data_IF_831535141997
#
_entry.id   IF_831535141997
#
_cell.length_a   1.000
_cell.length_b   1.000
_cell.length_c   1.000
_cell.angle_alpha   90.00
_cell.angle_beta   90.00
_cell.angle_gamma   90.00
#
_symmetry.space_group_name_H-M   'P 1'
#
loop_
_entity.id
_entity.type
_entity.pdbx_description
1 polymer ?
#
# COMPACT_ATOMS: atom_id res chain seq x y z
N UNK A 1 21.47 19.92 -7.97
CA UNK A 1 21.46 19.32 -6.77
C UNK A 1 20.27 18.57 -6.55
N UNK A 2 20.17 17.50 -6.64
CA UNK A 2 19.40 16.50 -6.01
C UNK A 2 19.05 16.94 -4.71
N UNK A 3 18.01 17.32 -4.99
CA UNK A 3 16.92 17.65 -3.56
C UNK A 3 17.16 16.43 -2.40
N UNK A 4 17.52 16.53 -1.08
CA UNK A 4 17.61 15.30 -0.93
C UNK A 4 16.16 14.78 -0.87
N UNK A 5 15.73 13.20 -0.36
CA UNK A 5 14.11 12.90 -0.69
C UNK A 5 13.82 13.08 0.66
N UNK A 6 12.84 14.10 0.82
CA UNK A 6 12.34 14.46 1.56
C UNK A 6 11.92 13.43 2.69
N UNK A 7 11.27 11.99 2.45
CA UNK A 7 11.22 11.08 2.94
C UNK A 7 11.66 11.11 4.45
N UNK A 8 11.28 10.72 5.51
CA UNK A 8 11.59 10.14 6.96
C UNK A 8 12.55 8.99 6.64
N UNK A 9 13.35 8.42 7.48
CA UNK A 9 13.96 7.39 7.23
C UNK A 9 13.25 5.64 7.13
N UNK A 10 12.36 5.79 7.65
CA UNK A 10 11.37 4.89 8.31
C UNK A 10 10.51 4.65 6.55
N UNK A 11 10.18 5.45 6.06
CA UNK A 11 8.93 5.36 5.09
C UNK A 11 10.45 5.00 3.67
N UNK A 12 11.09 5.37 3.73
CA UNK A 12 12.61 5.50 2.67
C UNK A 12 12.93 3.73 3.40
N UNK A 13 13.11 3.64 4.14
CA UNK A 13 13.29 1.78 4.14
C UNK A 13 12.35 1.19 3.75
N UNK A 14 11.00 1.41 4.22
CA UNK A 14 9.37 0.81 3.99
C UNK A 14 9.76 0.56 1.94
N UNK A 15 9.63 1.88 1.48
CA UNK A 15 9.78 2.06 0.10
C UNK A 15 10.53 0.92 -0.51
N UNK A 16 11.51 0.99 0.09
CA UNK A 16 12.89 0.21 -0.35
C UNK A 16 12.45 -1.40 -0.41
N UNK A 17 12.28 -1.95 0.88
CA UNK A 17 11.63 -3.10 1.08
C UNK A 17 10.16 -3.53 0.21
N UNK A 18 9.72 -2.84 -0.02
CA UNK A 18 8.16 -2.79 -1.26
C UNK A 18 9.27 -2.96 -2.32
N UNK A 19 9.45 -2.22 -3.19
CA UNK A 19 10.62 -2.58 -4.27
C UNK A 19 11.09 -3.90 -4.15
N UNK A 20 12.26 -4.19 -3.39
CA UNK A 20 12.67 -5.48 -3.49
C UNK A 20 11.81 -6.63 -3.33
N UNK A 21 10.30 -6.34 -2.28
CA UNK A 21 9.28 -7.35 -2.93
C UNK A 21 8.98 -7.64 -3.98
N UNK A 22 8.57 -6.42 -4.49
CA UNK A 22 8.72 -6.34 -5.98
C UNK A 22 8.97 -7.30 -7.11
N UNK A 23 9.98 -7.05 -6.96
CA UNK A 23 11.20 -7.75 -7.84
C UNK A 23 11.69 -9.05 -7.16
N UNK A 24 10.36 -9.84 -6.27
CA UNK A 24 11.07 -11.07 -6.15
C UNK A 24 11.84 -11.34 -4.51
N UNK A 25 12.13 -10.15 -4.32
CA UNK A 25 13.05 -10.67 -3.51
C UNK A 25 12.36 -10.85 -1.87
N UNK A 26 12.52 -12.05 -1.26
CA UNK A 26 12.09 -12.48 0.03
C UNK A 26 11.73 -11.85 0.90
N UNK A 27 10.82 -11.16 1.46
CA UNK A 27 10.63 -10.10 2.49
C UNK A 27 9.67 -11.12 3.51
N UNK A 28 10.02 -10.50 5.03
CA UNK A 28 9.24 -10.49 6.33
C UNK A 28 8.48 -9.31 6.42
N UNK A 29 7.36 -9.34 6.35
CA UNK A 29 6.68 -7.78 6.39
C UNK A 29 6.46 -7.51 8.23
N UNK A 30 6.33 -8.78 8.61
CA UNK A 30 5.92 -8.82 10.27
C UNK A 30 6.61 -7.40 10.68
N UNK A 31 7.79 -7.00 10.65
CA UNK A 31 8.48 -5.81 11.24
C UNK A 31 7.67 -4.25 11.21
N UNK A 32 7.15 -4.76 9.99
CA UNK A 32 6.66 -3.13 9.39
C UNK A 32 5.08 -2.77 9.54
N UNK A 33 4.15 -4.03 9.83
CA UNK A 33 2.92 -4.45 10.22
C UNK A 33 2.59 -4.13 11.57
N UNK A 34 1.53 -3.56 11.84
CA UNK A 34 1.22 -3.47 13.28
C UNK A 34 1.55 -2.33 13.94
N UNK A 35 1.98 -1.09 12.97
CA UNK A 35 2.25 0.40 13.48
C UNK A 35 1.08 1.17 13.95
N UNK A 36 0.62 1.59 15.02
CA UNK A 36 -0.62 2.66 15.23
C UNK A 36 -1.54 2.12 15.74
N UNK A 37 -2.47 3.13 16.42
CA UNK A 37 -3.69 2.23 16.78
C UNK A 37 -4.52 1.68 16.02
N UNK A 38 -6.10 1.00 16.25
CA UNK A 38 -7.10 0.63 15.38
C UNK A 38 -7.17 -0.68 14.59
N UNK A 39 -8.03 -0.54 13.88
CA UNK A 39 -8.40 -2.44 13.47
C UNK A 39 -7.61 -2.14 12.15
N UNK A 40 -6.91 -1.08 11.48
CA UNK A 40 -5.83 -0.85 10.42
C UNK A 40 -4.85 0.27 10.94
N UNK A 41 -4.01 -0.59 10.94
CA UNK A 41 -2.35 0.18 11.86
C UNK A 41 -2.05 1.47 10.84
N UNK A 42 -1.32 2.20 10.40
CA UNK A 42 -1.05 2.94 9.70
C UNK A 42 -0.31 2.36 8.52
N UNK A 43 0.90 1.61 9.07
CA UNK A 43 1.72 0.52 7.97
C UNK A 43 0.98 -0.42 7.19
N UNK A 44 -0.15 -1.05 7.50
CA UNK A 44 -1.09 -1.92 6.97
C UNK A 44 -1.47 -1.22 5.94
N UNK A 45 -2.16 0.18 6.23
CA UNK A 45 -3.00 0.86 5.36
C UNK A 45 -2.32 1.57 4.11
N UNK A 46 -0.86 1.74 4.28
CA UNK A 46 0.13 2.54 3.70
C UNK A 46 0.87 1.06 2.94
N UNK A 47 0.78 0.00 3.47
CA UNK A 47 1.07 -1.15 2.51
C UNK A 47 0.36 -1.55 1.19
N UNK A 48 -0.88 -1.55 1.92
CA UNK A 48 -2.13 -1.42 0.96
C UNK A 48 -2.41 -0.61 0.05
N UNK A 49 -1.98 0.50 0.25
CA UNK A 49 -2.20 1.68 -1.03
C UNK A 49 -1.12 1.23 -1.94
N UNK A 50 -0.10 0.86 -1.62
CA UNK A 50 1.12 0.28 -2.12
C UNK A 50 0.82 -0.85 -3.06
N UNK A 51 0.41 -1.66 -2.72
CA UNK A 51 -0.21 -2.89 -3.64
C UNK A 51 -1.03 -2.64 -4.33
N UNK A 52 -2.20 -1.41 -3.96
CA UNK A 52 -2.94 -0.58 -5.07
C UNK A 52 -2.25 -0.03 -6.62
N UNK A 53 -1.24 0.51 -6.05
CA UNK A 53 -0.58 1.25 -6.99
C UNK A 53 0.23 -0.01 -7.86
N UNK A 54 0.83 -0.69 -6.93
CA UNK A 54 1.24 -1.89 -7.87
C UNK A 54 0.10 -2.67 -8.88
N UNK A 55 -0.78 -2.76 -8.53
CA UNK A 55 -1.53 -3.81 -9.39
C UNK A 55 -2.27 -2.54 -10.42
N UNK A 56 -2.29 -1.20 -9.90
CA UNK A 56 -2.60 -0.25 -11.19
C UNK A 56 -1.57 -0.01 -12.46
N UNK A 57 -0.55 -0.06 -12.21
CA UNK A 57 0.39 0.39 -12.61
C UNK A 57 1.25 -1.17 -13.50
N UNK A 58 0.43 -2.20 -13.26
CA UNK A 58 1.09 -3.40 -13.71
C UNK A 58 2.10 -3.79 -13.19
N UNK A 59 2.72 -3.61 -12.25
CA UNK A 59 4.10 -3.81 -11.59
C UNK A 59 3.91 -5.49 -10.66
N UNK A 60 2.66 -5.33 -10.20
CA UNK A 60 2.01 -6.79 -9.93
C UNK A 60 0.72 -7.28 -10.53
N UNK A 61 0.94 -8.63 -10.58
CA UNK A 61 0.14 -9.50 -10.84
C UNK A 61 -0.08 -10.36 -10.51
N UNK A 62 -1.59 -11.73 -10.57
CA UNK A 62 -1.95 -12.94 -9.72
C UNK A 62 -0.82 -13.59 -9.40
N UNK A 63 0.28 -13.86 -10.26
CA UNK A 63 1.53 -15.02 -10.32
C UNK A 63 2.01 -14.32 -9.15
N UNK A 64 2.79 -12.89 -9.07
CA UNK A 64 3.86 -12.78 -7.75
C UNK A 64 2.82 -11.79 -6.72
N UNK A 65 1.79 -11.87 -6.87
CA UNK A 65 0.98 -11.32 -5.56
C UNK A 65 0.65 -12.24 -4.64
N UNK A 66 0.33 -13.70 -5.42
CA UNK A 66 0.50 -14.80 -4.08
C UNK A 66 1.25 -14.95 -3.20
N UNK A 67 2.63 -15.02 -4.01
CA UNK A 67 3.47 -15.61 -3.01
C UNK A 67 3.94 -14.15 -2.02
N UNK A 68 3.32 -13.12 -1.91
CA UNK A 68 3.79 -11.85 -1.22
C UNK A 68 4.13 -11.99 0.15
N UNK A 69 3.62 -12.36 0.54
CA UNK A 69 3.64 -12.49 2.15
C UNK A 69 4.46 -13.68 2.76
N UNK A 70 4.65 -15.17 1.40
CA UNK A 70 5.21 -16.18 2.14
C UNK A 70 6.35 -16.36 2.79
N UNK A 71 6.76 -15.42 3.13
CA UNK A 71 8.10 -15.41 4.09
C UNK A 71 7.46 -14.18 5.06
N UNK A 72 6.36 -13.99 5.59
CA UNK A 72 6.22 -13.31 6.63
C UNK A 72 5.14 -14.50 7.67
N UNK A 73 4.96 -14.99 8.69
CA UNK A 73 4.70 -16.02 9.10
C UNK A 73 3.34 -15.44 9.69
N UNK A 74 2.66 -16.04 10.79
CA UNK A 74 1.88 -15.52 11.03
C UNK A 74 1.63 -14.30 11.44
N UNK A 75 0.94 -13.49 10.25
CA UNK A 75 0.62 -11.76 10.28
C UNK A 75 0.01 -11.21 11.81
N UNK A 76 -1.26 -12.41 12.08
CA UNK A 76 -1.88 -11.85 13.68
C UNK A 76 -1.20 -11.49 14.25
N UNK A 77 0.01 -12.15 14.24
CA UNK A 77 1.10 -11.56 15.96
C UNK A 77 1.06 -10.45 15.91
N UNK A 78 1.32 -9.81 15.01
CA UNK A 78 1.95 -8.35 14.59
C UNK A 78 0.55 -7.15 14.08
N UNK A 79 -0.37 -7.81 13.53
CA UNK A 79 -1.40 -6.65 13.15
C UNK A 79 -2.60 -7.28 13.82
N UNK A 80 -4.02 -6.93 13.15
CA UNK A 80 -5.36 -7.19 13.28
C UNK A 80 -6.03 -8.20 12.72
N UNK A 81 -6.85 -9.01 13.08
CA UNK A 81 -7.26 -10.16 11.99
C UNK A 81 -7.95 -9.23 10.12
N UNK A 82 -8.08 -8.22 10.77
CA UNK A 82 -8.98 -6.73 9.54
C UNK A 82 -7.94 -6.82 8.90
N UNK A 83 -6.65 -5.94 9.21
CA UNK A 83 -5.46 -5.95 8.26
C UNK A 83 -5.34 -7.20 7.64
N UNK A 84 -4.91 -8.67 8.76
CA UNK A 84 -4.50 -9.57 7.94
C UNK A 84 -5.28 -9.55 6.57
N UNK A 85 -6.85 -9.70 6.70
CA UNK A 85 -7.74 -9.83 5.70
C UNK A 85 -7.44 -8.84 4.28
N UNK A 86 -7.18 -7.73 4.72
CA UNK A 86 -6.93 -6.70 3.53
C UNK A 86 -5.36 -6.69 2.86
N UNK A 87 -4.61 -6.67 3.71
CA UNK A 87 -3.34 -7.31 2.86
C UNK A 87 -3.19 -8.46 1.81
N UNK A 88 -4.24 -9.38 2.39
CA UNK A 88 -4.09 -10.61 1.70
C UNK A 88 -4.59 -10.73 0.51
N UNK A 89 -5.84 -10.00 0.69
CA UNK A 89 -6.86 -9.67 -0.59
C UNK A 89 -5.86 -8.30 -1.44
N UNK A 90 -5.59 -7.68 -1.16
CA UNK A 90 -4.76 -6.80 -1.82
C UNK A 90 -3.27 -7.31 -2.34
N UNK A 91 -3.05 -8.16 -1.53
CA UNK A 91 -1.93 -8.95 -2.49
C UNK A 91 -2.49 -9.87 -4.00
N UNK A 92 -3.25 -10.19 -3.77
CA UNK A 92 -4.34 -10.50 -4.55
C UNK A 92 -5.16 -9.96 -5.78
N UNK A 93 -4.80 -8.71 -5.09
CA UNK A 93 -5.55 -7.78 -6.79
C UNK A 93 -7.13 -7.45 -6.28
N UNK A 94 -7.31 -8.19 -5.05
CA UNK A 94 -8.76 -7.39 -4.53
C UNK A 94 -8.81 -6.38 -3.43
N UNK A 95 -9.59 -5.12 -3.66
CA UNK A 95 -9.22 -3.90 -2.87
C UNK A 95 -11.16 -3.89 -2.20
N UNK A 96 -11.00 -2.96 -1.19
CA UNK A 96 -12.68 -2.60 -0.80
C UNK A 96 -12.78 -1.39 -2.18
N UNK A 97 -14.11 -1.36 -2.15
CA UNK A 97 -15.02 -1.13 -3.23
C UNK A 97 -14.58 0.63 -3.21
N UNK A 98 -14.30 1.79 -2.42
CA UNK A 98 -13.69 3.15 -2.50
C UNK A 98 -12.06 3.48 -2.76
N UNK A 99 -11.10 1.94 -2.61
CA UNK A 99 -10.49 2.22 -3.10
C UNK A 99 -10.45 1.95 -4.88
N UNK A 100 -11.22 1.17 -5.17
CA UNK A 100 -11.24 1.09 -6.63
C UNK A 100 -12.12 1.64 -7.32
N UNK A 101 -12.73 2.58 -6.45
CA UNK A 101 -13.64 3.84 -7.20
C UNK A 101 -12.41 4.92 -7.06
N UNK A 102 -11.72 5.14 -6.48
CA UNK A 102 -10.44 5.85 -6.52
C UNK A 102 -9.62 5.64 -7.89
N UNK A 103 -9.13 4.21 -8.29
CA UNK A 103 -8.09 3.96 -8.77
C UNK A 103 -9.00 4.52 -10.65
N UNK A 104 -10.59 3.87 -10.54
CA UNK A 104 -11.57 4.67 -11.61
C UNK A 104 -11.31 5.87 -11.90
N UNK A 105 -11.10 6.52 -10.81
CA UNK A 105 -11.36 8.28 -10.89
C UNK A 105 -10.36 8.65 -11.21
N UNK A 106 -9.01 8.09 -11.14
CA UNK A 106 -7.96 8.85 -11.72
C UNK A 106 -8.04 9.02 -13.10
N UNK A 107 -8.56 8.49 -14.18
CA UNK A 107 -8.80 8.83 -15.62
C UNK A 107 -9.10 10.38 -15.35
N UNK A 108 -10.13 10.64 -14.70
CA UNK A 108 -10.87 12.24 -14.84
C UNK A 108 -11.01 13.34 -13.48
N UNK A 109 -9.97 14.03 -13.73
CA UNK A 109 -9.86 15.23 -12.74
C UNK A 109 -11.32 15.63 -11.06
N UNK A 110 -11.99 15.86 -11.99
CA UNK A 110 -13.20 16.15 -10.98
C UNK A 110 -13.72 15.03 -10.29
N UNK A 111 -13.88 13.55 -10.98
CA UNK A 111 -14.26 12.65 -9.95
C UNK A 111 -12.69 12.12 -8.96
N UNK A 112 -11.42 12.91 -9.55
CA UNK A 112 -9.97 12.26 -8.72
C UNK A 112 -10.82 12.98 -7.68
N UNK A 113 -10.83 14.32 -7.27
CA UNK A 113 -10.85 15.29 -5.76
C UNK A 113 -12.13 14.55 -5.14
N UNK A 114 -13.50 14.05 -5.84
CA UNK A 114 -14.14 13.49 -4.88
C UNK A 114 -13.69 11.75 -4.43
N UNK A 115 -13.56 11.02 -5.33
CA UNK A 115 -12.77 10.32 -4.68
C UNK A 115 -11.46 10.36 -3.51
N UNK A 116 -10.67 11.35 -3.40
CA UNK A 116 -9.71 11.16 -2.40
C UNK A 116 -10.23 11.74 -1.20
N UNK A 117 -11.46 12.74 -1.54
CA UNK A 117 -12.46 13.61 -0.20
C UNK A 117 -13.23 11.86 0.23
N UNK A 118 -13.85 11.33 -0.29
CA UNK A 118 -14.59 9.81 0.40
C UNK A 118 -13.43 8.87 0.74
N UNK A 119 -11.85 8.89 0.25
CA UNK A 119 -11.05 7.72 1.04
C UNK A 119 -10.51 8.87 2.20
N UNK A 120 -10.30 10.23 2.02
CA UNK A 120 -10.12 10.79 3.64
C UNK A 120 -10.98 10.77 4.69
N UNK A 121 -11.99 10.54 4.46
CA UNK A 121 -13.44 10.22 5.12
C UNK A 121 -13.31 8.67 5.87
N UNK A 122 -12.69 7.57 5.34
CA UNK A 122 -12.79 6.60 5.85
C UNK A 122 -11.65 5.84 7.09
N UNK A 123 -12.63 6.16 8.02
CA UNK A 123 -11.42 5.68 9.44
C UNK A 123 -10.83 7.30 10.07
N UNK A 124 -10.67 7.02 10.68
CA UNK A 124 -9.59 8.23 11.36
C UNK A 124 -8.43 8.58 10.89
N UNK A 125 -7.40 7.68 10.51
CA UNK A 125 -6.41 8.27 9.21
C UNK A 125 -5.84 6.84 8.30
N UNK A 126 -7.02 6.09 8.40
CA UNK A 126 -6.82 4.69 7.61
C UNK A 126 -6.81 5.24 5.95
N UNK A 127 -7.83 6.01 5.90
CA UNK A 127 -7.98 6.97 4.11
C UNK A 127 -6.80 7.31 3.87
N UNK A 128 -5.80 8.26 4.98
CA UNK A 128 -4.99 9.15 4.74
C UNK A 128 -3.35 7.94 4.53
N UNK A 129 -3.43 7.21 5.21
CA UNK A 129 -2.31 6.37 5.35
C UNK A 129 -2.29 5.63 4.20
N UNK A 130 -3.83 5.00 3.31
CA UNK A 130 -3.88 4.46 2.27
C UNK A 130 -3.11 5.46 0.90
N UNK A 131 -3.82 6.74 1.01
CA UNK A 131 -3.65 7.36 0.06
C UNK A 131 -1.60 7.82 0.01
N UNK A 132 -1.31 7.76 0.79
CA UNK A 132 0.24 8.08 1.42
C UNK A 132 0.63 7.01 0.57
N UNK A 133 0.36 5.67 1.11
CA UNK A 133 0.89 3.98 0.27
C UNK A 133 0.80 4.28 -1.24
N UNK A 134 -0.40 4.61 -1.81
CA UNK A 134 -0.57 4.76 -3.32
C UNK A 134 0.61 5.79 -3.51
N UNK A 135 0.79 7.06 -3.27
CA UNK A 135 1.55 7.82 -3.73
C UNK A 135 2.64 7.28 -3.96
N UNK A 136 3.02 6.91 -2.74
CA UNK A 136 4.56 6.64 -2.61
C UNK A 136 5.03 5.22 -3.35
N UNK A 137 4.06 4.23 -3.37
CA UNK A 137 3.95 2.97 -5.21
C UNK A 137 4.28 4.13 -6.11
N UNK A 138 2.72 5.48 -6.69
CA UNK A 138 3.13 5.87 -7.72
C UNK A 138 4.84 6.40 -8.18
N UNK A 139 5.55 6.95 -7.17
CA UNK A 139 6.51 7.52 -7.00
C UNK A 139 7.50 6.54 -7.62
N UNK A 140 7.78 4.99 -7.38
CA UNK A 140 8.42 4.19 -7.35
C UNK A 140 8.35 3.71 -8.62
N UNK A 141 7.21 3.84 -9.25
CA UNK A 141 6.65 2.97 -10.67
C UNK A 141 6.89 3.79 -11.44
N UNK A 142 6.33 4.73 -11.60
CA UNK A 142 6.91 5.94 -12.52
C UNK A 142 7.94 6.72 -12.39
N UNK A 143 8.85 6.47 -10.86
CA UNK A 143 10.26 6.94 -10.83
C UNK A 143 11.22 6.33 -12.01
N UNK A 144 11.03 5.64 -13.27
CA UNK A 144 11.72 4.70 -13.76
C UNK A 144 12.42 5.72 -14.82
N UNK A 145 13.88 5.93 -15.30
CA UNK A 145 14.07 6.77 -16.24
C UNK A 145 13.43 6.19 -17.27
#
# INVERSE_FOLDING_TARGET
MAASDPLPAELRQFRHCFQAALNGVKTDWRHWLGKGPGLTPSHDDTLSGMLLAAWYYGALDARAGRPFFACSDNLQLVTTAVSVSYLRYAAQGYFASPLLHFVHALSCPKRTAVAIDSLLALGHTSGADTLLGFWLGQQLLQGKP
#
